data_IF_557191934123
#
_entry.id   IF_557191934123
#
_cell.length_a   1.000
_cell.length_b   1.000
_cell.length_c   1.000
_cell.angle_alpha   90.00
_cell.angle_beta   90.00
_cell.angle_gamma   90.00
#
_symmetry.space_group_name_H-M   'P 1'
#
loop_
_entity.id
_entity.type
_entity.pdbx_description
1 polymer ?
#
# COMPACT_ATOMS: atom_id res chain seq x y z
N UNK A 1 -15.73 13.17 3.99
CA UNK A 1 -15.86 12.27 4.37
C UNK A 1 -15.06 11.56 5.60
N UNK A 2 -13.78 12.49 6.17
CA UNK A 2 -13.21 12.13 7.19
C UNK A 2 -13.98 13.27 8.71
N UNK A 3 -14.35 14.27 7.91
CA UNK A 3 -15.22 15.05 8.64
C UNK A 3 -16.61 14.34 9.80
N UNK A 4 -17.14 13.52 8.84
CA UNK A 4 -18.55 12.84 9.01
C UNK A 4 -18.20 11.40 9.31
N UNK A 5 -17.39 10.69 9.53
CA UNK A 5 -17.31 9.79 9.25
C UNK A 5 -16.86 9.60 11.27
N UNK A 6 -17.68 8.43 11.21
CA UNK A 6 -17.85 7.91 13.10
C UNK A 6 -16.21 7.75 13.58
N UNK A 7 -15.73 7.37 13.03
CA UNK A 7 -14.08 6.87 13.36
C UNK A 7 -13.48 6.24 11.54
N UNK A 8 -12.37 6.50 11.89
CA UNK A 8 -11.86 5.99 10.39
C UNK A 8 -10.39 5.42 10.98
N UNK A 9 -9.62 4.72 10.14
CA UNK A 9 -7.61 4.22 10.76
C UNK A 9 -7.11 4.03 9.17
N UNK A 10 -6.08 4.67 9.53
CA UNK A 10 -4.82 4.26 8.32
C UNK A 10 -3.81 3.70 8.92
N UNK A 11 -3.38 2.45 8.39
CA UNK A 11 -2.24 1.82 8.14
C UNK A 11 -1.07 1.72 7.51
N UNK A 12 0.18 2.63 7.37
CA UNK A 12 1.20 1.68 6.07
C UNK A 12 1.84 0.28 6.50
N UNK A 13 2.19 -0.26 5.93
CA UNK A 13 3.01 -1.47 5.94
C UNK A 13 4.44 -1.25 5.25
N UNK A 14 5.39 -1.31 5.25
CA UNK A 14 6.63 -0.98 5.10
C UNK A 14 7.09 -2.00 3.55
N UNK A 15 7.77 -1.28 2.74
CA UNK A 15 8.55 -2.03 1.76
C UNK A 15 9.00 -3.53 1.89
N UNK A 16 9.81 -3.27 3.36
CA UNK A 16 10.70 -4.26 3.83
C UNK A 16 9.64 -5.64 4.37
N UNK A 17 8.67 -5.58 4.96
CA UNK A 17 7.53 -6.20 5.59
C UNK A 17 6.94 -7.01 4.66
N UNK A 18 6.81 -6.01 3.77
CA UNK A 18 6.31 -6.50 2.10
C UNK A 18 6.81 -7.89 1.38
N UNK A 19 8.17 -7.30 1.71
CA UNK A 19 9.34 -8.26 1.22
C UNK A 19 9.42 -9.92 2.08
N UNK A 20 9.22 -9.43 3.31
CA UNK A 20 9.50 -10.89 3.81
C UNK A 20 7.99 -11.55 4.22
N UNK A 21 6.84 -10.66 4.35
CA UNK A 21 5.61 -11.49 4.32
C UNK A 21 4.93 -11.71 3.40
N UNK A 22 5.23 -11.24 2.11
CA UNK A 22 4.19 -11.03 0.84
C UNK A 22 3.18 -10.31 0.95
N UNK A 23 3.04 -9.42 -0.30
CA UNK A 23 1.89 -8.47 -0.34
C UNK A 23 0.23 -9.11 0.27
N UNK A 24 0.03 -10.18 0.08
CA UNK A 24 -1.32 -10.73 0.18
C UNK A 24 -1.01 -10.65 1.97
N UNK A 25 -0.04 -10.99 2.78
CA UNK A 25 -0.33 -10.92 4.48
C UNK A 25 -0.30 -10.01 4.67
N UNK A 26 1.07 -9.14 4.08
CA UNK A 26 1.16 -7.04 4.39
C UNK A 26 -0.30 -6.79 4.42
N UNK A 27 -0.85 -6.93 2.99
CA UNK A 27 -2.18 -6.20 3.10
C UNK A 27 -3.00 -6.57 4.57
N UNK A 28 -3.14 -7.63 4.63
CA UNK A 28 -3.52 -8.09 5.78
C UNK A 28 -3.24 -7.35 7.26
N UNK A 29 -1.93 -7.31 7.14
CA UNK A 29 -1.39 -6.49 8.64
C UNK A 29 -1.99 -5.09 8.55
N UNK A 30 -1.77 -4.34 7.03
CA UNK A 30 -2.37 -3.06 7.07
C UNK A 30 -3.57 -3.02 7.38
N UNK A 31 -4.89 -3.75 7.33
CA UNK A 31 -6.06 -3.97 7.41
C UNK A 31 -6.33 -3.98 8.67
N UNK A 32 -5.56 -5.19 9.26
CA UNK A 32 -5.80 -5.18 10.77
C UNK A 32 -5.26 -3.70 11.90
N UNK A 33 -4.48 -3.47 11.19
CA UNK A 33 -3.94 -2.42 11.65
C UNK A 33 -4.61 -0.61 11.78
N UNK A 34 -5.39 -0.91 10.60
CA UNK A 34 -6.28 0.30 10.60
C UNK A 34 -7.87 0.08 11.10
N UNK A 35 -8.06 -1.28 11.45
CA UNK A 35 -9.30 -1.53 11.77
C UNK A 35 -8.56 -1.45 13.87
N UNK A 36 -7.71 -1.37 14.16
CA UNK A 36 -7.26 -1.26 15.45
C UNK A 36 -7.20 0.29 16.08
N UNK A 37 -7.49 1.48 15.15
CA UNK A 37 -7.58 2.61 15.20
C UNK A 37 -8.78 2.96 15.60
N UNK A 38 -10.10 2.47 14.79
CA UNK A 38 -11.15 2.43 15.45
C UNK A 38 -11.77 1.92 16.62
N UNK A 39 -12.33 3.14 17.49
CA UNK A 39 -12.31 2.75 18.67
C UNK A 39 -13.85 2.87 19.32
N UNK A 40 -15.04 3.23 18.16
CA UNK A 40 -16.20 2.60 18.22
C UNK A 40 -16.34 1.57 18.08
N UNK A 41 -17.38 0.83 18.92
CA UNK A 41 -17.74 -0.45 18.71
C UNK A 41 -18.44 -0.62 17.71
N UNK A 42 -18.26 -1.94 16.99
CA UNK A 42 -18.04 -2.11 15.82
C UNK A 42 -18.68 -3.74 15.81
N UNK A 43 -20.09 -4.52 15.28
CA UNK A 43 -20.01 -5.57 15.20
C UNK A 43 -19.70 -6.28 13.64
N UNK A 44 -19.62 -5.97 12.64
CA UNK A 44 -19.45 -6.31 11.46
C UNK A 44 -18.20 -5.48 10.75
N UNK A 45 -17.18 -6.38 9.97
CA UNK A 45 -16.51 -5.73 8.62
C UNK A 45 -16.98 -6.12 7.60
N UNK A 46 -17.12 -5.27 6.65
CA UNK A 46 -16.77 -5.60 5.28
C UNK A 46 -15.55 -4.92 4.28
N UNK A 47 -15.34 -6.42 3.47
CA UNK A 47 -13.71 -6.12 3.01
C UNK A 47 -13.62 -6.34 1.33
N UNK A 48 -13.06 -5.33 0.76
CA UNK A 48 -13.18 -5.69 -0.67
C UNK A 48 -12.30 -6.59 -1.16
N UNK A 49 -12.65 -8.10 -1.53
CA UNK A 49 -12.53 -9.45 -1.86
C UNK A 49 -11.44 -10.36 -0.76
N UNK A 50 -11.22 -9.40 0.46
CA UNK A 50 -10.05 -9.90 1.55
C UNK A 50 -10.63 -10.51 2.75
N UNK A 51 -10.73 -11.68 2.83
CA UNK A 51 -10.78 -12.46 4.27
C UNK A 51 -9.99 -11.91 4.86
N UNK A 52 -10.40 -11.68 6.70
CA UNK A 52 -9.19 -11.09 7.68
C UNK A 52 -9.83 -12.01 8.85
N UNK A 53 -8.92 -12.75 9.66
CA UNK A 53 -9.15 -13.29 11.33
C UNK A 53 -8.74 -12.16 12.16
N UNK A 54 -10.22 -11.98 12.72
CA UNK A 54 -10.38 -11.00 13.58
C UNK A 54 -11.60 -11.16 14.46
N UNK A 55 -11.75 -11.32 16.03
CA UNK A 55 -12.65 -10.83 16.48
C UNK A 55 -14.46 -10.73 16.61
N UNK A 56 -14.60 -10.29 15.14
CA UNK A 56 -15.63 -9.72 14.48
C UNK A 56 -15.77 -10.72 12.95
N UNK A 57 -17.26 -10.64 13.04
CA UNK A 57 -17.89 -10.83 11.67
C UNK A 57 -17.34 -9.95 10.53
N UNK A 58 -16.58 -11.08 9.79
CA UNK A 58 -15.87 -10.14 8.23
C UNK A 58 -16.65 -10.84 7.18
N UNK A 59 -17.31 -10.08 6.93
CA UNK A 59 -17.66 -10.47 4.93
C UNK A 59 -16.91 -9.90 3.78
N UNK A 60 -16.21 -10.65 3.17
CA UNK A 60 -15.86 -10.32 1.66
C UNK A 60 -16.41 -10.12 1.19
N UNK A 61 -16.63 -8.45 0.16
CA UNK A 61 -17.31 -8.25 -1.16
C UNK A 61 -16.95 -8.55 -2.39
N UNK A 62 -17.17 -9.22 -3.44
CA UNK A 62 -16.49 -8.57 -4.44
C UNK A 62 -16.57 -7.52 -5.18
N UNK A 63 -15.95 -6.48 -5.59
CA UNK A 63 -15.96 -5.51 -6.23
C UNK A 63 -16.72 -4.52 -4.80
N UNK A 64 -16.04 -4.77 -3.53
CA UNK A 64 -16.89 -4.28 -2.31
C UNK A 64 -17.03 -2.90 -2.31
N UNK A 65 -16.03 -1.85 -3.44
CA UNK A 65 -15.82 -0.79 -3.58
C UNK A 65 -17.38 -0.18 -4.32
N UNK A 66 -17.88 -0.95 -5.43
CA UNK A 66 -18.70 -0.63 -6.06
C UNK A 66 -20.31 -0.75 -5.75
N UNK A 67 -20.14 -1.14 -4.33
CA UNK A 67 -21.44 -2.12 -3.89
C UNK A 67 -21.40 -1.77 -2.20
N UNK A 68 -20.46 -1.35 -1.51
CA UNK A 68 -20.64 -0.88 -0.99
C UNK A 68 -19.95 0.85 -0.24
N UNK A 69 -20.72 1.99 0.35
CA UNK A 69 -20.22 3.32 0.65
C UNK A 69 -19.11 3.23 1.85
N UNK A 70 -19.06 1.89 2.92
CA UNK A 70 -18.34 2.22 3.24
C UNK A 70 -17.09 1.92 3.01
N UNK A 71 -16.65 0.60 1.96
CA UNK A 71 -15.58 -0.02 1.27
C UNK A 71 -15.25 1.46 -0.06
N UNK A 72 -16.04 1.87 -0.82
CA UNK A 72 -15.73 3.20 -1.43
C UNK A 72 -14.84 4.16 -0.74
N UNK A 73 -15.66 4.15 0.55
CA UNK A 73 -15.02 5.67 1.58
C UNK A 73 -13.43 4.81 2.53
N UNK A 74 -13.49 3.91 2.18
CA UNK A 74 -11.87 3.18 2.91
C UNK A 74 -10.63 3.17 2.02
N UNK A 75 -11.45 2.60 0.48
CA UNK A 75 -10.56 2.86 -0.82
C UNK A 75 -9.87 4.44 -1.14
N UNK A 76 -10.84 5.21 -0.87
CA UNK A 76 -10.43 7.30 -1.20
C UNK A 76 -9.80 7.21 0.11
N UNK A 77 -9.64 7.11 1.55
CA UNK A 77 -8.98 7.10 2.28
C UNK A 77 -7.62 6.88 2.00
N UNK A 78 -7.36 5.44 1.82
CA UNK A 78 -6.31 4.34 1.40
C UNK A 78 -5.94 4.81 0.07
N UNK A 79 -5.96 5.56 -1.35
CA UNK A 79 -5.84 5.97 -1.83
C UNK A 79 -5.23 7.50 -2.39
N UNK A 80 -5.75 7.99 -1.33
CA UNK A 80 -5.30 9.32 -1.22
C UNK A 80 -4.14 9.93 -0.28
N UNK A 81 -4.08 9.02 1.19
CA UNK A 81 -3.15 8.68 1.81
C UNK A 81 -1.87 8.04 1.39
N UNK A 82 -1.85 7.08 0.56
CA UNK A 82 -1.10 6.37 -0.32
C UNK A 82 -0.18 7.54 -1.33
N UNK A 83 -1.19 8.24 -2.28
CA UNK A 83 -0.63 9.38 -3.26
C UNK A 83 0.26 10.28 -2.64
N UNK A 84 -0.22 11.35 -1.16
CA UNK A 84 0.34 12.17 0.11
C UNK A 84 2.09 11.43 0.11
N UNK A 85 1.80 9.99 0.62
CA UNK A 85 3.01 9.65 0.96
C UNK A 85 3.85 9.38 -0.45
N UNK A 86 3.49 9.20 -1.59
CA UNK A 86 4.65 8.89 -2.85
C UNK A 86 5.08 10.17 -2.99
N UNK A 87 4.44 11.61 -2.89
CA UNK A 87 4.94 12.70 -3.13
C UNK A 87 5.73 13.57 -2.21
N UNK A 88 5.49 13.42 -0.99
CA UNK A 88 6.63 13.10 0.65
C UNK A 88 8.15 12.45 -0.30
N UNK A 89 8.14 11.15 -0.17
CA UNK A 89 9.41 10.20 -0.80
C UNK A 89 9.64 10.83 -1.75
N UNK A 90 9.06 11.80 -3.53
CA UNK A 90 10.03 12.35 -4.02
C UNK A 90 10.79 13.55 -3.76
N UNK A 91 10.45 14.12 -2.39
CA UNK A 91 11.12 15.67 -1.98
C UNK A 91 12.32 14.86 -1.44
N UNK A 92 12.17 13.62 -0.53
CA UNK A 92 13.30 12.77 -0.35
C UNK A 92 14.70 12.18 -1.34
N UNK A 93 13.91 11.23 -2.36
CA UNK A 93 14.20 11.26 -3.75
C UNK A 93 14.00 11.83 -4.83
N UNK A 94 14.66 13.09 -5.02
CA UNK A 94 14.17 13.45 -6.50
C UNK A 94 14.17 13.43 -7.79
N UNK A 95 15.40 11.97 -7.60
CA UNK A 95 15.88 11.67 -8.96
C UNK A 95 14.62 10.56 -9.53
N UNK A 96 13.43 10.21 -8.50
CA UNK A 96 12.32 9.44 -8.53
C UNK A 96 10.85 10.18 -8.74
N UNK A 97 10.02 9.96 -10.10
CA UNK A 97 9.10 10.90 -9.84
C UNK A 97 8.09 10.14 -9.39
N UNK A 98 8.08 10.07 -7.94
CA UNK A 98 6.91 9.46 -7.15
C UNK A 98 5.58 10.01 -7.61
N UNK A 99 5.53 11.17 -7.50
CA UNK A 99 4.65 12.04 -7.47
C UNK A 99 3.64 11.78 -8.86
N UNK A 100 4.19 11.22 -9.86
CA UNK A 100 3.43 10.85 -11.45
C UNK A 100 3.90 9.44 -11.24
N UNK A 101 4.39 8.40 -11.05
CA UNK A 101 4.06 6.99 -11.21
C UNK A 101 3.77 6.37 -10.22
N UNK A 102 3.36 6.98 -8.78
CA UNK A 102 3.21 6.30 -7.62
C UNK A 102 3.97 4.94 -7.25
N UNK A 103 5.55 4.95 -7.83
CA UNK A 103 6.10 3.83 -7.45
C UNK A 103 5.35 2.29 -8.07
N UNK A 104 4.76 2.48 -8.95
CA UNK A 104 3.67 1.68 -9.70
C UNK A 104 5.18 1.27 -11.16
N UNK A 105 5.54 0.02 -11.74
CA UNK A 105 6.29 -0.27 -12.59
C UNK A 105 6.23 0.45 -13.85
N UNK A 106 5.90 1.59 -14.31
CA UNK A 106 5.51 2.52 -15.51
C UNK A 106 6.93 2.24 -16.12
N UNK A 107 7.01 2.89 -17.17
CA UNK A 107 8.20 2.88 -18.31
C UNK A 107 9.02 4.16 -17.96
N UNK A 108 8.80 4.80 -17.45
CA UNK A 108 9.22 6.36 -16.35
C UNK A 108 10.14 5.51 -15.08
N UNK A 109 9.88 4.98 -14.40
CA UNK A 109 9.93 4.43 -13.25
C UNK A 109 11.05 3.29 -13.61
N UNK A 110 10.76 2.09 -14.58
CA UNK A 110 11.65 1.76 -14.89
C UNK A 110 13.09 1.77 -15.32
N UNK A 111 12.52 3.07 -15.98
CA UNK A 111 14.25 3.85 -16.55
C UNK A 111 14.74 4.37 -15.34
N UNK A 112 14.43 5.40 -14.48
CA UNK A 112 14.71 5.79 -13.27
C UNK A 112 15.34 4.50 -12.35
N UNK A 113 14.91 3.28 -12.07
CA UNK A 113 15.90 2.30 -11.60
C UNK A 113 16.88 1.99 -12.07
N UNK A 114 16.66 1.89 -13.59
CA UNK A 114 17.95 0.99 -14.28
C UNK A 114 19.43 2.65 -14.03
N UNK A 115 18.97 4.01 -14.19
CA UNK A 115 19.70 4.70 -13.82
C UNK A 115 20.51 5.25 -12.64
N UNK A 116 19.57 4.94 -11.57
CA UNK A 116 19.95 5.60 -10.22
C UNK A 116 19.65 4.11 -9.18
N UNK A 117 19.36 3.04 -9.87
CA UNK A 117 19.24 1.98 -8.79
C UNK A 117 18.04 1.74 -7.64
N UNK A 118 17.64 0.91 -7.42
CA UNK A 118 16.46 0.97 -6.26
C UNK A 118 17.05 1.24 -4.43
N UNK A 119 15.98 2.19 -4.15
CA UNK A 119 16.15 2.44 -2.75
C UNK A 119 15.70 1.63 -1.55
N UNK A 120 16.56 1.16 -0.99
CA UNK A 120 16.32 0.42 -0.03
C UNK A 120 15.17 1.30 1.28
N UNK A 121 13.92 0.23 1.64
CA UNK A 121 13.12 0.83 2.42
C UNK A 121 12.19 1.40 1.69
N UNK A 122 12.17 1.48 0.75
CA UNK A 122 11.30 2.24 -0.22
C UNK A 122 10.98 1.17 -1.52
N UNK A 123 11.91 0.75 -2.41
CA UNK A 123 11.56 -0.26 -2.96
C UNK A 123 11.09 -2.36 -2.21
N UNK A 124 10.45 -2.74 -3.28
CA UNK A 124 10.26 -4.07 -2.74
C UNK A 124 11.31 -4.78 -3.25
N UNK A 125 12.40 -5.38 -2.98
CA UNK A 125 13.19 -6.15 -3.16
C UNK A 125 13.21 -7.31 -4.04
N UNK A 126 11.62 -7.92 -3.42
CA UNK A 126 11.32 -9.12 -3.67
C UNK A 126 10.39 -9.21 -4.98
N UNK A 127 10.12 -7.91 -5.54
CA UNK A 127 9.41 -8.06 -6.81
C UNK A 127 10.60 -7.82 -7.93
N UNK A 128 9.73 -8.36 -9.11
CA UNK A 128 10.96 -8.98 -10.31
C UNK A 128 11.77 -7.69 -10.65
N UNK A 129 10.61 -6.37 -10.86
CA UNK A 129 11.75 -5.43 -11.54
C UNK A 129 12.61 -5.05 -10.62
N UNK A 130 12.58 -4.92 -9.65
CA UNK A 130 13.28 -4.11 -9.06
C UNK A 130 14.61 -5.27 -8.68
N UNK A 131 14.41 -6.37 -8.52
CA UNK A 131 15.28 -7.83 -7.81
C UNK A 131 15.77 -7.99 -9.27
N UNK A 132 15.43 -7.80 -10.17
CA UNK A 132 16.13 -7.76 -11.86
C UNK A 132 17.33 -7.16 -11.76
N UNK A 133 16.78 -5.46 -11.94
CA UNK A 133 17.22 -4.17 -11.78
C UNK A 133 18.71 -4.29 -10.70
N UNK A 134 18.28 -4.41 -9.71
CA UNK A 134 19.66 -4.98 -8.31
C UNK A 134 20.42 -6.15 -8.68
N UNK A 135 20.14 -7.18 -9.15
CA UNK A 135 20.95 -8.10 -10.02
C UNK A 135 21.99 -7.65 -10.68
N UNK A 136 21.67 -7.00 -11.80
CA UNK A 136 22.49 -6.41 -13.21
C UNK A 136 23.49 -5.35 -12.61
N UNK A 137 22.80 -4.52 -11.41
CA UNK A 137 23.91 -3.57 -10.55
C UNK A 137 25.12 -4.24 -10.22
N UNK A 138 25.10 -5.35 -9.28
CA UNK A 138 25.84 -5.92 -8.96
C UNK A 138 26.95 -6.91 -9.25
N UNK A 139 26.26 -7.19 -10.62
CA UNK A 139 26.92 -7.79 -11.65
C UNK A 139 28.34 -6.92 -12.64
N UNK A 140 28.11 -5.70 -12.18
CA UNK A 140 28.73 -4.66 -12.88
C UNK A 140 29.98 -3.79 -11.80
N UNK A 141 30.05 -4.76 -10.99
CA UNK A 141 31.09 -4.56 -10.18
C UNK A 141 31.90 -6.25 -10.28
#
# INVERSE_FOLDING_TARGET
>A
MQRVALGYGICFVSAEDIDKYNIYEATKIAMKGAISQIKIPYQLVLTDAMKLDINVKVIPLIKGDARCQNIAAASILAKVSRDHLMVELEKEYPDFKFSLHKGYGTKLHLEELEKYGPIKGVHRFSYAPVKNCFAKQLKLF
#
